data_IF_689556239478
#
_entry.id   IF_689556239478
#
_cell.length_a   1.000
_cell.length_b   1.000
_cell.length_c   1.000
_cell.angle_alpha   90.00
_cell.angle_beta   90.00
_cell.angle_gamma   90.00
#
_symmetry.space_group_name_H-M   'P 1'
#
loop_
_entity.id
_entity.type
_entity.pdbx_description
1 polymer ?
#
# COMPACT_ATOMS: atom_id res chain seq x y z
N UNK A 1 34.14 -26.83 -81.26
CA UNK A 1 33.53 -27.41 -80.03
C UNK A 1 34.34 -27.73 -79.26
N UNK A 2 34.13 -27.27 -77.72
CA UNK A 2 34.02 -27.63 -76.28
C UNK A 2 34.68 -26.33 -75.42
N UNK A 3 33.41 -25.76 -75.12
CA UNK A 3 33.14 -24.98 -73.85
C UNK A 3 34.14 -25.19 -72.96
N UNK A 4 34.43 -23.72 -72.38
CA UNK A 4 35.15 -23.49 -71.26
C UNK A 4 34.59 -22.41 -70.39
N UNK A 5 33.40 -21.86 -70.02
CA UNK A 5 32.95 -21.12 -69.71
C UNK A 5 32.71 -20.81 -68.08
N UNK A 6 33.45 -22.17 -67.38
CA UNK A 6 32.91 -22.13 -66.01
C UNK A 6 34.14 -22.84 -65.34
N UNK A 7 34.82 -21.75 -64.67
CA UNK A 7 35.73 -21.74 -63.56
C UNK A 7 36.78 -20.54 -63.14
N UNK A 8 36.61 -19.79 -63.60
CA UNK A 8 37.50 -18.65 -62.85
C UNK A 8 36.71 -17.31 -62.90
N UNK A 9 36.82 -17.11 -61.36
CA UNK A 9 36.93 -15.64 -61.04
C UNK A 9 35.41 -15.42 -60.67
N UNK A 10 34.70 -16.44 -59.86
CA UNK A 10 34.60 -16.24 -57.85
C UNK A 10 35.27 -15.62 -57.76
N UNK A 11 34.90 -14.76 -56.80
CA UNK A 11 34.94 -13.91 -55.09
C UNK A 11 34.48 -12.86 -54.67
N UNK A 12 34.78 -11.69 -55.39
CA UNK A 12 34.88 -10.24 -54.81
C UNK A 12 33.12 -10.17 -54.96
N UNK A 13 32.46 -10.72 -55.95
CA UNK A 13 31.18 -10.33 -55.61
C UNK A 13 29.92 -11.16 -54.93
N UNK A 14 30.74 -12.14 -54.47
CA UNK A 14 29.82 -13.12 -53.34
C UNK A 14 30.36 -12.73 -52.09
N UNK A 15 31.61 -12.18 -51.78
CA UNK A 15 32.27 -11.88 -50.73
C UNK A 15 31.23 -10.33 -50.18
N UNK A 16 30.16 -9.80 -50.87
CA UNK A 16 29.30 -8.85 -50.23
C UNK A 16 27.82 -9.19 -50.38
N UNK A 17 27.58 -10.67 -49.99
CA UNK A 17 26.00 -11.34 -49.67
C UNK A 17 26.39 -11.49 -48.17
N UNK A 18 27.59 -12.19 -48.06
CA UNK A 18 27.97 -12.68 -46.39
C UNK A 18 28.24 -11.54 -45.51
N UNK A 19 27.07 -10.38 -45.33
CA UNK A 19 27.99 -9.84 -43.68
C UNK A 19 26.30 -9.50 -43.15
N UNK A 20 25.29 -10.05 -43.12
CA UNK A 20 24.42 -10.21 -42.31
C UNK A 20 24.66 -10.58 -40.82
N UNK A 21 26.00 -10.27 -40.62
CA UNK A 21 26.49 -10.64 -38.82
C UNK A 21 26.42 -9.00 -38.70
N UNK A 22 25.93 -7.89 -38.81
CA UNK A 22 25.31 -6.85 -37.75
C UNK A 22 23.89 -6.61 -37.75
N UNK A 23 23.03 -7.52 -38.38
CA UNK A 23 21.49 -7.42 -37.94
C UNK A 23 21.83 -8.61 -36.69
N UNK A 24 22.41 -9.24 -36.35
CA UNK A 24 22.79 -10.30 -35.15
C UNK A 24 23.20 -9.65 -33.75
N UNK A 25 23.76 -8.69 -34.09
CA UNK A 25 23.76 -7.16 -32.80
C UNK A 25 23.32 -7.09 -31.72
N UNK A 26 22.15 -7.14 -33.04
CA UNK A 26 20.81 -6.26 -31.89
C UNK A 26 19.84 -7.97 -31.34
N UNK A 27 20.54 -8.77 -32.11
CA UNK A 27 19.97 -10.13 -31.20
C UNK A 27 20.99 -10.73 -30.72
N UNK A 28 21.68 -9.86 -29.85
CA UNK A 28 22.56 -10.17 -28.55
C UNK A 28 21.79 -9.91 -27.36
N UNK A 29 20.58 -10.75 -27.62
CA UNK A 29 19.55 -11.09 -26.73
C UNK A 29 19.21 -10.46 -25.40
N UNK A 30 19.53 -9.27 -24.80
CA UNK A 30 19.04 -8.82 -24.03
C UNK A 30 20.09 -9.41 -22.88
N UNK A 31 21.14 -8.48 -22.86
CA UNK A 31 22.35 -8.36 -21.90
C UNK A 31 21.94 -9.44 -20.05
N UNK A 32 22.03 -10.36 -20.04
CA UNK A 32 21.96 -11.06 -19.07
C UNK A 32 21.57 -10.24 -17.84
N UNK A 33 22.32 -9.38 -17.16
CA UNK A 33 22.76 -8.33 -16.29
C UNK A 33 21.03 -7.62 -16.25
N UNK A 34 20.44 -7.24 -17.36
CA UNK A 34 19.27 -6.42 -17.83
C UNK A 34 17.90 -7.61 -17.19
N UNK A 35 18.25 -9.02 -17.51
CA UNK A 35 17.11 -9.89 -16.70
C UNK A 35 17.16 -9.88 -15.06
N UNK A 36 18.55 -9.94 -14.75
CA UNK A 36 18.70 -9.76 -13.34
C UNK A 36 18.05 -8.59 -12.59
N UNK A 37 18.74 -7.36 -13.06
CA UNK A 37 18.03 -5.95 -12.98
C UNK A 37 16.54 -6.05 -12.94
N UNK A 38 15.64 -6.65 -14.14
CA UNK A 38 14.53 -6.70 -14.28
C UNK A 38 13.91 -7.46 -13.13
N UNK A 39 14.64 -8.66 -12.47
CA UNK A 39 13.69 -9.22 -11.53
C UNK A 39 13.87 -8.51 -9.99
N UNK A 40 15.10 -8.15 -10.22
CA UNK A 40 15.37 -7.21 -8.92
C UNK A 40 14.47 -5.93 -8.65
N UNK A 41 13.47 -5.29 -9.55
CA UNK A 41 12.61 -4.46 -9.59
C UNK A 41 11.33 -5.15 -9.49
N UNK A 42 10.85 -6.09 -10.23
CA UNK A 42 10.16 -7.10 -9.84
C UNK A 42 9.41 -7.59 -8.53
N UNK A 43 10.66 -8.09 -8.23
CA UNK A 43 11.16 -8.34 -6.39
C UNK A 43 10.71 -7.25 -5.69
N UNK A 44 11.18 -6.17 -5.95
CA UNK A 44 10.94 -5.04 -5.30
C UNK A 44 9.48 -4.66 -5.40
N UNK A 45 8.74 -4.40 -6.27
CA UNK A 45 7.56 -4.22 -6.57
C UNK A 45 6.31 -4.73 -5.90
N UNK A 46 6.86 -6.54 -5.97
CA UNK A 46 6.28 -7.29 -5.22
C UNK A 46 5.90 -6.68 -4.17
N UNK A 47 7.04 -6.92 -3.27
CA UNK A 47 7.26 -6.77 -2.02
C UNK A 47 6.96 -5.35 -1.15
N UNK A 48 7.12 -4.07 -2.11
CA UNK A 48 6.24 -3.10 -1.96
C UNK A 48 4.66 -3.19 -1.70
N UNK A 49 4.25 -3.92 -2.74
CA UNK A 49 2.56 -4.13 -2.86
C UNK A 49 2.21 -4.82 -2.04
N UNK A 50 2.94 -6.16 -1.66
CA UNK A 50 2.54 -6.99 -0.61
C UNK A 50 2.31 -6.26 0.51
N UNK A 51 3.42 -5.39 1.22
CA UNK A 51 3.20 -4.40 2.60
C UNK A 51 2.58 -3.47 1.96
N UNK A 52 2.19 -2.73 0.98
CA UNK A 52 0.97 -2.07 1.08
C UNK A 52 -0.22 -2.65 0.96
N UNK A 53 -0.28 -3.87 0.79
CA UNK A 53 -1.77 -4.43 1.10
C UNK A 53 -1.71 -4.64 2.17
N UNK A 54 -1.06 -5.17 2.70
CA UNK A 54 -0.83 -5.68 4.69
C UNK A 54 -0.44 -4.58 5.39
N UNK A 55 0.16 -3.20 5.15
CA UNK A 55 0.37 -2.45 5.89
C UNK A 55 -0.91 -1.43 6.36
N UNK A 56 -1.54 -1.87 7.35
CA UNK A 56 -2.45 -0.78 7.94
C UNK A 56 -1.94 0.24 9.08
N UNK A 57 -1.45 1.35 8.59
CA UNK A 57 -0.99 1.88 9.77
C UNK A 57 -2.21 2.84 10.12
N UNK A 58 -3.01 2.50 11.89
CA UNK A 58 -3.53 3.07 12.41
C UNK A 58 -3.16 4.57 13.15
N UNK A 59 -3.67 5.43 13.25
CA UNK A 59 -3.04 6.19 14.23
C UNK A 59 -4.16 6.65 15.24
N UNK A 60 -3.73 5.90 16.31
CA UNK A 60 -4.69 5.87 17.38
C UNK A 60 -4.08 7.15 18.73
N UNK A 61 -5.47 7.68 18.74
CA UNK A 61 -5.45 8.97 20.26
C UNK A 61 -5.88 8.24 21.41
N UNK A 62 -4.99 8.26 22.64
CA UNK A 62 -5.32 8.11 24.05
C UNK A 62 -6.87 8.88 24.50
N UNK A 63 -7.43 8.25 24.86
CA UNK A 63 -8.84 8.45 25.49
C UNK A 63 -9.53 7.72 26.86
N UNK A 64 -10.51 8.50 27.67
CA UNK A 64 -10.51 8.09 28.70
C UNK A 64 -12.39 7.57 27.95
N UNK A 65 -13.39 7.14 28.73
CA UNK A 65 -14.43 6.75 28.23
C UNK A 65 -15.07 5.84 29.22
N UNK A 66 -15.90 6.68 30.38
CA UNK A 66 -16.89 6.56 31.14
C UNK A 66 -18.14 5.76 30.62
N UNK A 67 -18.57 4.47 31.10
CA UNK A 67 -19.05 3.75 30.94
C UNK A 67 -20.13 3.83 32.20
N UNK A 68 -21.43 4.13 31.79
CA UNK A 68 -23.37 4.37 32.22
C UNK A 68 -24.45 3.91 31.56
N UNK A 69 -24.69 2.47 32.40
CA UNK A 69 -26.06 2.25 31.57
C UNK A 69 -25.55 1.97 30.09
N UNK A 70 -24.89 0.65 30.25
CA UNK A 70 -24.56 0.65 28.78
C UNK A 70 -24.26 1.27 27.23
N UNK A 71 -24.12 2.48 27.61
CA UNK A 71 -22.80 3.68 26.89
C UNK A 71 -21.66 3.90 27.56
N UNK A 72 -21.25 3.87 26.44
CA UNK A 72 -19.86 4.46 27.03
C UNK A 72 -19.62 6.07 26.50
N UNK A 73 -19.41 7.02 27.30
CA UNK A 73 -18.84 8.44 27.05
C UNK A 73 -17.19 8.69 26.56
N UNK A 74 -17.24 8.71 25.80
CA UNK A 74 -15.07 8.93 25.55
C UNK A 74 -15.41 10.17 24.89
N UNK A 75 -14.16 10.73 25.62
CA UNK A 75 -13.71 12.04 25.29
C UNK A 75 -12.01 11.94 25.20
N UNK A 76 -11.39 12.45 24.15
CA UNK A 76 -10.27 13.10 24.14
C UNK A 76 -9.28 13.57 25.22
N UNK A 77 -8.29 12.58 25.96
CA UNK A 77 -7.22 13.11 27.02
C UNK A 77 -6.72 14.50 26.38
N UNK A 78 -6.54 14.42 25.48
CA UNK A 78 -5.49 15.66 24.73
C UNK A 78 -6.32 16.76 24.17
N UNK A 79 -5.58 18.03 24.72
CA UNK A 79 -6.44 19.28 24.19
C UNK A 79 -6.00 19.00 22.22
N UNK A 80 -5.70 18.41 21.64
CA UNK A 80 -5.70 18.35 20.59
C UNK A 80 -7.34 18.18 19.27
N UNK A 81 -7.63 19.30 18.42
CA UNK A 81 -8.54 19.40 17.77
C UNK A 81 -8.27 17.75 17.29
N UNK A 82 -8.90 16.89 17.71
CA UNK A 82 -9.03 15.68 16.84
C UNK A 82 -10.41 15.23 16.24
N UNK A 83 -10.39 14.89 14.77
CA UNK A 83 -12.26 15.30 13.90
C UNK A 83 -12.81 13.85 14.29
N UNK A 84 -13.27 14.13 15.45
CA UNK A 84 -14.11 12.97 15.95
C UNK A 84 -15.59 12.91 15.20
N UNK A 85 -15.54 11.46 14.72
CA UNK A 85 -16.87 11.70 13.68
C UNK A 85 -17.79 10.41 13.85
N UNK A 86 -19.08 10.21 13.53
CA UNK A 86 -19.69 9.22 13.60
C UNK A 86 -18.97 7.81 12.79
N UNK A 87 -19.25 6.62 13.07
CA UNK A 87 -18.62 5.62 12.45
C UNK A 87 -16.65 5.59 12.78
N UNK A 88 -16.25 6.23 13.60
CA UNK A 88 -15.01 6.17 14.13
C UNK A 88 -14.81 4.77 14.83
N UNK A 89 -13.81 4.13 14.91
CA UNK A 89 -13.73 3.03 15.49
C UNK A 89 -13.04 3.32 17.06
N UNK A 90 -13.66 3.01 17.98
CA UNK A 90 -12.68 3.34 19.70
C UNK A 90 -12.85 2.01 20.23
N UNK A 91 -11.32 1.58 20.62
CA UNK A 91 -11.09 0.42 21.46
C UNK A 91 -11.15 0.53 22.70
N UNK A 92 -11.97 -0.14 23.83
CA UNK A 92 -12.11 -0.08 24.77
C UNK A 92 -11.43 -0.95 25.62
N UNK A 93 -10.59 -1.16 26.21
CA UNK A 93 -9.34 -2.28 26.27
C UNK A 93 -8.85 -3.16 25.50
N UNK A 94 -9.91 -4.38 25.20
CA UNK A 94 -9.39 -5.34 24.04
C UNK A 94 -10.91 -5.61 23.05
N UNK A 95 -11.99 -5.05 23.13
CA UNK A 95 -12.96 -4.81 22.62
C UNK A 95 -13.01 -3.43 21.63
N UNK A 96 -13.62 -3.53 20.38
CA UNK A 96 -13.50 -2.93 19.40
C UNK A 96 -14.96 -2.49 19.44
N UNK A 97 -15.43 -0.66 19.63
CA UNK A 97 -16.40 -0.31 19.20
C UNK A 97 -16.49 0.73 17.98
N UNK A 98 -17.77 1.18 17.97
CA UNK A 98 -18.42 2.03 16.73
C UNK A 98 -19.01 3.16 17.26
N UNK A 99 -18.67 4.77 17.07
CA UNK A 99 -19.33 5.67 17.63
C UNK A 99 -20.45 5.44 16.89
N UNK A 100 -21.52 5.79 17.79
CA UNK A 100 -22.85 5.77 17.39
C UNK A 100 -23.33 7.22 16.85
N UNK A 101 -23.11 8.39 17.55
CA UNK A 101 -22.92 9.77 17.76
C UNK A 101 -22.28 10.59 18.61
N UNK A 102 -22.46 12.03 18.20
CA UNK A 102 -21.25 12.95 19.11
C UNK A 102 -22.28 13.63 19.76
N UNK A 103 -22.26 13.85 21.00
CA UNK A 103 -22.71 14.70 21.48
C UNK A 103 -21.78 15.71 22.45
N UNK A 104 -22.13 16.90 22.89
CA UNK A 104 -22.01 17.92 23.76
C UNK A 104 -21.96 17.73 24.82
N UNK A 105 -20.99 17.51 25.99
CA UNK A 105 -21.53 17.35 27.55
C UNK A 105 -21.99 18.57 27.96
N UNK A 106 -22.48 18.92 29.60
CA UNK A 106 -22.03 20.29 29.64
C UNK A 106 -21.74 20.90 30.12
N UNK A 107 -20.15 20.69 29.82
CA UNK A 107 -19.15 21.38 29.85
C UNK A 107 -18.70 22.29 28.26
N UNK A 108 -19.72 21.51 27.37
CA UNK A 108 -19.43 22.35 25.69
C UNK A 108 -18.31 21.29 25.22
N UNK A 109 -17.96 20.51 26.05
CA UNK A 109 -16.59 19.36 25.31
C UNK A 109 -17.57 18.50 24.36
N UNK A 110 -16.74 17.79 23.01
CA UNK A 110 -17.49 16.91 22.04
C UNK A 110 -17.04 15.55 23.06
N UNK A 111 -18.26 14.84 23.11
CA UNK A 111 -18.45 13.29 23.89
C UNK A 111 -18.61 12.57 22.66
N UNK A 112 -18.08 11.50 22.58
CA UNK A 112 -18.65 10.45 21.41
C UNK A 112 -19.04 9.47 22.76
N UNK A 113 -20.65 9.04 21.78
CA UNK A 113 -21.29 8.34 22.58
C UNK A 113 -21.31 6.81 22.00
N UNK A 114 -20.70 5.49 22.23
CA UNK A 114 -20.31 4.51 21.95
C UNK A 114 -21.50 3.52 23.00
N UNK A 115 -22.49 2.61 22.04
CA UNK A 115 -22.91 1.38 22.95
C UNK A 115 -21.89 0.44 23.35
N UNK A 116 -22.20 0.13 24.63
CA UNK A 116 -21.22 -1.00 24.81
C UNK A 116 -21.57 -2.15 25.86
N UNK A 117 -21.70 -3.27 25.70
CA UNK A 117 -21.92 -3.99 26.51
C UNK A 117 -21.19 -4.50 28.01
N UNK A 118 -20.23 -3.09 28.14
CA UNK A 118 -19.50 -3.50 29.85
C UNK A 118 -20.46 -3.01 31.05
N UNK A 119 -19.36 -3.67 31.92
CA UNK A 119 -20.23 -3.24 33.25
C UNK A 119 -19.91 -1.56 33.67
N UNK A 120 -20.69 -1.05 34.22
CA UNK A 120 -20.39 0.49 34.62
C UNK A 120 -19.45 0.84 35.27
N UNK A 121 -18.12 1.64 34.77
CA UNK A 121 -16.85 2.10 35.20
C UNK A 121 -15.84 3.04 33.94
N UNK A 122 -14.93 3.13 34.85
CA UNK A 122 -14.15 4.26 33.78
C UNK A 122 -13.06 3.08 32.95
N UNK A 123 -12.62 3.28 31.97
CA UNK A 123 -11.82 2.48 30.96
C UNK A 123 -10.80 3.35 30.39
N UNK A 124 -10.04 3.00 29.89
CA UNK A 124 -8.89 3.37 29.01
C UNK A 124 -9.74 2.78 27.55
N UNK A 125 -9.78 4.41 26.71
CA UNK A 125 -10.20 4.21 25.57
C UNK A 125 -9.30 4.93 24.51
N UNK A 126 -9.36 3.77 23.19
CA UNK A 126 -7.97 4.60 21.82
C UNK A 126 -9.04 4.43 21.13
N UNK A 127 -9.22 6.08 20.54
CA UNK A 127 -10.11 6.60 19.19
C UNK A 127 -8.92 6.48 17.94
N UNK A 128 -9.60 5.46 16.98
CA UNK A 128 -8.72 5.15 15.88
C UNK A 128 -8.91 6.75 14.65
N UNK A 129 -8.59 7.46 14.71
CA UNK A 129 -8.67 8.72 14.09
C UNK A 129 -8.73 8.59 12.15
N UNK A 130 -7.02 7.70 11.92
CA UNK A 130 -6.72 7.61 10.66
C UNK A 130 -6.42 6.34 10.64
N UNK A 131 -6.89 5.64 9.43
CA UNK A 131 -6.71 4.35 9.03
C UNK A 131 -5.81 4.59 7.90
N UNK A 132 -4.40 4.64 7.68
CA UNK A 132 -3.71 4.71 6.25
C UNK A 132 -3.48 3.61 6.26
N UNK A 133 -4.02 3.02 4.75
CA UNK A 133 -3.47 1.77 4.23
C UNK A 133 -3.06 2.21 3.19
N UNK A 134 -1.42 2.08 2.60
CA UNK A 134 0.11 2.32 1.84
C UNK A 134 -0.89 2.07 0.45
N UNK A 135 -1.80 1.00 0.19
CA UNK A 135 -1.74 1.00 -1.14
C UNK A 135 -2.63 1.96 -2.31
N UNK A 136 -3.59 2.56 -0.73
CA UNK A 136 -4.55 4.03 -0.88
C UNK A 136 -3.55 4.91 -1.93
N UNK A 137 -2.50 5.26 -1.59
CA UNK A 137 -1.71 6.73 -1.82
C UNK A 137 -0.95 5.85 -3.27
N UNK A 138 -0.86 5.05 -4.33
CA UNK A 138 -0.55 4.41 -5.50
C UNK A 138 -1.86 5.06 -5.99
N UNK A 139 -3.08 5.07 -5.77
CA UNK A 139 -4.18 5.39 -6.59
C UNK A 139 -5.06 7.03 -6.11
N UNK A 140 -4.11 7.76 -5.70
CA UNK A 140 -4.68 9.24 -5.29
C UNK A 140 -3.71 9.91 -6.41
#
# INVERSE_FOLDING_TARGET
>A
MAEQKNKIFSQRALDRINSPEQLNDYLKVTNPGIWVILAAVITLLIGFIAWASLGKLETTVSAMADVSDGTANVWATENTPVPIAAGMTVRIGSEEYSIASMSKDDHGRTVALVPVELLDGDYEAKIVVETVSPVTFLFK
#
